data_IF_768440397996
#
_entry.id   IF_768440397996
#
_cell.length_a   1.000
_cell.length_b   1.000
_cell.length_c   1.000
_cell.angle_alpha   90.00
_cell.angle_beta   90.00
_cell.angle_gamma   90.00
#
_symmetry.space_group_name_H-M   'P 1'
#
loop_
_entity.id
_entity.type
_entity.pdbx_description
1 polymer ?
#
# COMPACT_ATOMS: atom_id res chain seq x y z
N UNK A 1 -14.37 -11.37 -68.35
CA UNK A 1 -14.29 -10.27 -67.10
C UNK A 1 -13.38 -10.78 -66.22
N UNK A 2 -12.20 -11.62 -65.98
CA UNK A 2 -11.31 -12.09 -65.59
C UNK A 2 -11.14 -11.35 -63.93
N UNK A 3 -11.47 -12.01 -63.07
CA UNK A 3 -11.26 -11.74 -61.75
C UNK A 3 -9.95 -12.13 -61.29
N UNK A 4 -9.16 -10.81 -61.02
CA UNK A 4 -7.57 -11.07 -60.54
C UNK A 4 -7.34 -11.96 -58.73
N UNK A 5 -6.98 -13.11 -58.80
CA UNK A 5 -6.64 -13.77 -57.50
C UNK A 5 -5.60 -12.94 -57.03
N UNK A 6 -5.64 -12.66 -56.02
CA UNK A 6 -4.06 -12.30 -55.53
C UNK A 6 -3.55 -13.49 -55.16
N UNK A 7 -2.15 -13.01 -54.92
CA UNK A 7 -1.10 -14.05 -54.91
C UNK A 7 -0.41 -14.31 -52.92
N UNK A 8 -0.44 -15.54 -52.88
CA UNK A 8 -0.66 -16.24 -51.58
C UNK A 8 0.64 -15.70 -50.87
N UNK A 9 1.91 -14.80 -51.26
CA UNK A 9 2.89 -14.01 -50.51
C UNK A 9 2.00 -12.63 -50.06
N UNK A 10 1.12 -12.58 -50.37
CA UNK A 10 0.25 -11.02 -49.53
C UNK A 10 -0.80 -11.72 -48.67
N UNK A 11 -1.23 -12.58 -48.53
CA UNK A 11 -1.94 -13.48 -47.28
C UNK A 11 -1.13 -13.30 -46.21
N UNK A 12 0.44 -13.96 -46.37
CA UNK A 12 0.78 -14.59 -45.65
C UNK A 12 1.63 -12.81 -44.39
N UNK A 13 1.56 -11.81 -45.14
CA UNK A 13 2.41 -10.58 -44.32
C UNK A 13 1.39 -10.02 -43.66
N UNK A 14 0.10 -10.10 -44.05
CA UNK A 14 -1.59 -9.46 -43.65
C UNK A 14 -1.20 -10.11 -42.32
N UNK A 15 -1.86 -11.44 -42.17
CA UNK A 15 -2.14 -12.36 -40.91
C UNK A 15 -0.96 -12.13 -39.74
N UNK A 16 1.16 -12.14 -40.23
CA UNK A 16 1.49 -11.78 -39.45
C UNK A 16 1.97 -10.82 -39.09
N UNK A 17 1.20 -9.71 -39.34
CA UNK A 17 0.98 -7.86 -38.96
C UNK A 17 0.07 -8.03 -37.98
N UNK A 18 -1.48 -8.83 -38.25
CA UNK A 18 -2.63 -8.91 -37.16
C UNK A 18 -1.94 -9.69 -35.98
N UNK A 19 -0.86 -10.75 -36.01
CA UNK A 19 -0.62 -11.68 -34.69
C UNK A 19 0.22 -10.43 -34.24
N UNK A 20 1.02 -9.56 -34.64
CA UNK A 20 1.92 -8.92 -34.02
C UNK A 20 1.73 -8.07 -33.19
N UNK A 21 0.12 -7.43 -33.86
CA UNK A 21 -0.54 -6.32 -33.43
C UNK A 21 -1.59 -6.87 -31.77
N UNK A 22 -1.66 -7.64 -32.29
CA UNK A 22 -2.64 -8.73 -31.39
C UNK A 22 -1.43 -8.90 -30.04
N UNK A 23 -0.17 -9.70 -30.16
CA UNK A 23 0.61 -9.60 -29.10
C UNK A 23 0.93 -8.48 -28.63
N UNK A 24 1.18 -7.34 -29.22
CA UNK A 24 1.53 -6.39 -28.72
C UNK A 24 0.37 -5.61 -27.83
N UNK A 25 -0.90 -5.68 -28.06
CA UNK A 25 -2.24 -5.33 -27.23
C UNK A 25 -2.26 -6.48 -26.46
N UNK A 26 -2.09 -7.50 -26.36
CA UNK A 26 -1.98 -8.51 -25.11
C UNK A 26 -1.27 -7.88 -23.97
N UNK A 27 0.32 -7.83 -24.45
CA UNK A 27 0.92 -7.13 -23.85
C UNK A 27 1.19 -6.11 -22.86
N UNK A 28 0.73 -4.88 -23.51
CA UNK A 28 -0.02 -4.02 -23.23
C UNK A 28 -1.34 -3.47 -22.19
N UNK A 29 -2.02 -4.92 -22.60
CA UNK A 29 -3.17 -5.00 -21.54
C UNK A 29 -2.84 -5.87 -20.30
N UNK A 30 -1.75 -6.84 -20.38
CA UNK A 30 -1.25 -7.19 -18.99
C UNK A 30 -0.22 -6.42 -18.33
N UNK A 31 0.53 -5.40 -19.58
CA UNK A 31 1.16 -4.23 -18.43
C UNK A 31 0.03 -3.55 -17.42
N UNK A 32 -1.10 -3.01 -18.29
CA UNK A 32 -2.19 -2.02 -17.84
C UNK A 32 -2.82 -2.66 -16.30
N UNK A 33 -2.82 -3.91 -16.36
CA UNK A 33 -3.45 -4.50 -15.19
C UNK A 33 -2.52 -4.98 -14.20
N UNK A 34 -1.28 -5.44 -14.53
CA UNK A 34 -0.07 -5.30 -13.00
C UNK A 34 0.00 -3.78 -12.79
N UNK A 35 0.36 -2.74 -14.02
CA UNK A 35 0.13 -1.50 -13.15
C UNK A 35 -1.35 -0.55 -12.27
N UNK A 36 -1.95 -1.62 -12.52
CA UNK A 36 -3.42 -1.13 -11.85
C UNK A 36 -3.47 -2.17 -10.90
N UNK A 37 -2.86 -3.15 -10.88
CA UNK A 37 -2.92 -3.81 -9.67
C UNK A 37 -1.84 -3.26 -8.62
N UNK A 38 -0.42 -2.95 -9.09
CA UNK A 38 0.26 -1.82 -8.38
C UNK A 38 -0.62 -0.44 -7.60
N UNK A 39 -1.47 0.08 -8.45
CA UNK A 39 -2.33 0.88 -8.15
C UNK A 39 -3.48 0.58 -6.91
N UNK A 40 -3.28 -0.52 -6.93
CA UNK A 40 -4.87 -0.92 -5.31
C UNK A 40 -4.08 -1.28 -4.44
N UNK A 41 -2.87 -1.60 -4.54
CA UNK A 41 -1.65 -1.39 -3.33
C UNK A 41 -1.38 -0.23 -3.35
N UNK A 42 -1.79 0.82 -1.64
CA UNK A 42 -1.36 1.98 -1.65
C UNK A 42 0.22 1.67 -0.34
N UNK A 43 1.24 0.69 -1.22
CA UNK A 43 2.19 0.60 -0.53
C UNK A 43 3.11 1.10 -1.80
N UNK A 44 3.82 1.43 -0.76
CA UNK A 44 5.32 1.94 -1.74
C UNK A 44 6.51 2.38 -0.83
N UNK A 45 8.01 1.83 -1.93
CA UNK A 45 9.25 2.16 -1.37
C UNK A 45 9.47 3.35 -0.97
N UNK A 46 10.02 3.52 0.09
CA UNK A 46 10.16 4.60 0.59
C UNK A 46 11.67 4.90 1.45
N UNK A 47 12.21 3.94 0.96
CA UNK A 47 13.55 4.05 1.69
C UNK A 47 14.62 5.60 1.29
N UNK A 48 14.52 5.79 -0.10
CA UNK A 48 14.71 7.11 -0.60
C UNK A 48 13.86 8.25 -0.47
N UNK A 49 14.29 9.07 -0.02
CA UNK A 49 13.27 10.58 -0.35
C UNK A 49 13.19 11.44 -1.96
N UNK A 50 11.79 10.55 -2.21
CA UNK A 50 11.82 10.79 -3.59
C UNK A 50 10.62 11.99 -3.53
N UNK A 51 10.38 13.22 -4.12
CA UNK A 51 9.37 14.39 -4.00
C UNK A 51 8.24 13.72 -4.14
N UNK A 52 8.10 12.47 -5.72
CA UNK A 52 7.03 12.69 -6.14
C UNK A 52 6.11 11.48 -4.80
N UNK A 53 6.60 10.76 -4.49
CA UNK A 53 6.00 9.57 -3.58
C UNK A 53 5.84 10.32 -2.54
N UNK A 54 6.60 11.17 -2.40
CA UNK A 54 6.35 12.04 -0.85
C UNK A 54 5.25 12.71 -1.00
N UNK A 55 4.81 13.08 -2.31
CA UNK A 55 3.85 14.20 -2.67
C UNK A 55 2.57 12.96 -2.80
N UNK A 56 2.68 12.45 -3.35
CA UNK A 56 1.65 11.52 -3.26
C UNK A 56 1.08 10.76 -2.07
N UNK A 57 2.20 10.61 -1.03
CA UNK A 57 1.67 10.30 0.80
C UNK A 57 1.13 11.47 0.90
N UNK A 58 1.54 12.61 1.21
CA UNK A 58 0.99 13.56 1.69
C UNK A 58 -0.51 14.05 0.98
N UNK A 59 -0.69 13.34 -0.24
CA UNK A 59 -1.63 13.67 -0.78
C UNK A 59 -3.40 12.62 -0.03
N UNK A 60 -2.52 11.73 0.07
CA UNK A 60 -3.42 10.71 0.73
C UNK A 60 -3.76 10.52 1.92
N UNK A 61 -2.75 10.61 2.79
CA UNK A 61 -2.66 10.88 4.38
C UNK A 61 -2.41 12.37 5.06
N UNK A 62 -2.50 13.45 4.63
CA UNK A 62 -1.76 14.56 4.93
C UNK A 62 -0.29 14.88 5.35
N UNK A 63 0.27 15.89 5.15
CA UNK A 63 1.76 16.18 5.82
C UNK A 63 2.16 15.52 6.98
N UNK A 64 3.47 15.21 7.35
CA UNK A 64 3.95 14.51 8.47
C UNK A 64 3.40 16.06 9.59
N UNK A 65 4.00 15.24 11.00
CA UNK A 65 3.35 16.50 11.98
C UNK A 65 4.87 16.82 12.04
N UNK A 66 4.62 18.52 12.01
CA UNK A 66 5.68 19.09 13.07
C UNK A 66 6.56 19.07 14.28
N UNK A 67 7.69 19.04 14.94
CA UNK A 67 8.22 18.84 15.29
C UNK A 67 7.50 18.79 16.55
N UNK A 68 7.04 20.21 17.48
CA UNK A 68 6.18 20.58 18.51
C UNK A 68 5.00 20.23 18.14
N UNK A 69 4.09 19.72 17.50
CA UNK A 69 3.02 19.20 17.19
C UNK A 69 3.14 17.74 17.45
N UNK A 70 4.26 17.04 17.05
CA UNK A 70 4.34 15.71 17.80
C UNK A 70 4.60 15.12 19.05
N UNK A 71 5.29 16.26 19.24
CA UNK A 71 5.60 16.42 20.73
C UNK A 71 4.75 16.75 22.10
N UNK A 72 3.73 18.08 21.67
CA UNK A 72 2.48 17.67 22.26
C UNK A 72 1.52 16.32 22.01
N UNK A 73 1.71 15.93 21.49
CA UNK A 73 0.55 14.72 21.07
C UNK A 73 0.88 13.41 21.66
N UNK A 74 2.41 13.74 22.44
CA UNK A 74 3.44 12.75 23.16
C UNK A 74 3.37 11.62 21.92
N UNK A 75 4.25 12.39 21.16
CA UNK A 75 4.76 11.52 20.01
C UNK A 75 3.44 10.97 19.07
N UNK A 76 3.83 10.65 17.33
CA UNK A 76 2.94 9.78 16.13
C UNK A 76 3.59 8.63 16.10
N UNK A 77 4.45 8.38 16.43
CA UNK A 77 5.27 6.70 16.28
C UNK A 77 4.56 5.67 17.13
N UNK A 78 3.99 4.59 16.87
CA UNK A 78 4.30 3.50 17.49
C UNK A 78 5.62 2.91 17.80
N UNK A 79 5.64 2.13 18.73
CA UNK A 79 7.32 1.17 19.12
C UNK A 79 6.64 -0.12 17.70
N UNK A 80 8.19 -0.20 18.03
CA UNK A 80 8.24 -1.96 16.57
C UNK A 80 7.16 -3.14 17.14
N UNK A 81 6.32 -3.76 16.36
CA UNK A 81 4.79 -4.67 16.37
C UNK A 81 5.55 -5.67 15.54
N UNK A 82 4.65 -6.55 16.18
CA UNK A 82 5.38 -7.86 15.43
C UNK A 82 4.59 -7.86 14.27
N UNK A 83 4.95 -8.71 12.84
CA UNK A 83 4.14 -8.90 12.12
C UNK A 83 3.90 -10.62 11.76
N UNK A 84 2.77 -10.77 12.67
CA UNK A 84 2.38 -12.26 12.36
C UNK A 84 1.73 -12.75 11.32
N UNK A 85 0.63 -12.45 10.29
CA UNK A 85 0.19 -12.17 8.76
C UNK A 85 -0.06 -11.37 8.06
N UNK A 86 0.24 -11.16 6.53
CA UNK A 86 -0.26 -10.70 5.58
C UNK A 86 -0.80 -10.91 4.54
N UNK A 87 -1.12 -10.03 3.97
CA UNK A 87 -1.92 -10.13 2.81
C UNK A 87 -0.68 -10.39 1.59
N UNK A 88 -1.39 -11.27 0.28
CA UNK A 88 -0.14 -11.56 -0.33
C UNK A 88 0.94 -10.98 -0.92
N UNK A 89 0.30 -9.63 -1.14
CA UNK A 89 1.02 -8.08 -1.58
C UNK A 89 1.60 -7.95 -0.95
N UNK A 90 1.42 -8.05 0.33
CA UNK A 90 2.54 -7.57 1.52
C UNK A 90 3.64 -8.56 1.80
N UNK A 91 2.95 -9.53 1.98
CA UNK A 91 3.62 -10.96 2.20
C UNK A 91 5.36 -11.41 1.15
N UNK A 92 4.96 -10.95 0.05
CA UNK A 92 5.99 -10.77 -1.40
C UNK A 92 7.21 -10.52 -1.01
N UNK A 93 6.92 -9.27 -0.10
CA UNK A 93 8.25 -8.36 0.29
C UNK A 93 8.77 -8.79 1.69
N UNK A 94 7.66 -9.60 2.74
CA UNK A 94 8.52 -9.75 3.72
C UNK A 94 8.75 -11.33 3.85
N UNK A 95 8.99 -11.98 3.01
CA UNK A 95 9.27 -13.31 2.94
C UNK A 95 10.72 -13.29 2.52
N UNK A 96 10.96 -12.28 1.89
CA UNK A 96 12.40 -11.97 0.87
C UNK A 96 13.66 -11.35 1.81
N UNK A 97 13.29 -11.46 3.16
CA UNK A 97 14.53 -11.17 4.76
C UNK A 97 14.15 -12.44 5.23
N UNK A 98 15.13 -13.03 6.09
CA UNK A 98 15.49 -13.87 7.16
C UNK A 98 15.24 -13.39 8.43
N UNK A 99 15.19 -12.21 8.77
CA UNK A 99 14.83 -11.86 10.21
C UNK A 99 13.24 -11.78 10.81
N UNK A 100 12.99 -11.69 11.80
CA UNK A 100 11.27 -11.45 12.32
C UNK A 100 11.15 -10.11 11.57
N UNK A 101 9.51 -10.57 11.10
CA UNK A 101 9.43 -9.33 10.41
C UNK A 101 8.55 -8.63 11.18
N UNK A 102 9.00 -6.73 11.38
CA UNK A 102 8.30 -6.01 12.43
C UNK A 102 7.93 -5.00 11.71
N UNK A 103 7.25 -4.59 12.16
CA UNK A 103 6.33 -3.07 11.99
C UNK A 103 6.48 -2.13 12.63
N UNK A 104 6.72 -0.67 12.15
CA UNK A 104 5.84 0.28 13.17
C UNK A 104 4.74 1.93 12.12
N UNK A 105 4.00 2.02 13.04
CA UNK A 105 2.79 2.87 12.66
C UNK A 105 3.37 4.65 13.20
N UNK A 106 3.00 4.92 11.49
CA UNK A 106 3.11 6.51 11.61
C UNK A 106 1.64 7.38 11.51
N UNK A 107 1.45 8.05 12.59
CA UNK A 107 -0.07 8.67 12.19
C UNK A 107 0.40 10.40 11.46
N UNK A 108 -0.74 10.53 10.68
CA UNK A 108 -0.84 11.32 9.99
C UNK A 108 -2.54 12.18 9.97
N UNK A 109 -2.32 13.61 9.65
CA UNK A 109 -3.41 13.88 9.64
C UNK A 109 -4.68 13.50 9.04
N UNK A 110 -4.40 12.67 7.86
CA UNK A 110 -5.80 11.80 7.70
C UNK A 110 -5.54 10.51 7.58
N UNK A 111 -4.48 10.14 7.96
CA UNK A 111 -4.82 8.30 7.85
C UNK A 111 -3.32 7.85 8.63
N UNK A 112 -2.61 6.77 8.61
CA UNK A 112 -1.85 6.19 9.03
C UNK A 112 -0.61 6.24 7.85
N UNK A 113 0.66 5.37 8.13
CA UNK A 113 1.69 5.02 7.38
C UNK A 113 1.89 3.77 8.12
N UNK A 114 2.23 2.39 7.75
CA UNK A 114 2.69 1.35 8.02
C UNK A 114 3.99 0.78 7.90
N UNK A 115 5.03 1.17 7.92
CA UNK A 115 6.33 0.97 7.93
C UNK A 115 7.07 -0.10 8.25
N UNK A 116 7.65 -1.12 7.26
CA UNK A 116 8.35 -2.00 7.62
C UNK A 116 9.48 -2.46 6.58
N UNK A 117 10.39 -2.96 7.00
CA UNK A 117 11.65 -3.67 6.03
C UNK A 117 11.31 -4.92 5.59
N UNK A 118 11.67 -4.77 3.95
CA UNK A 118 12.27 -5.97 2.93
C UNK A 118 13.69 -5.48 2.50
N UNK A 119 14.12 -6.60 3.17
CA UNK A 119 15.42 -6.56 3.18
C UNK A 119 16.40 -5.38 3.74
N UNK A 120 17.24 -4.42 2.61
CA UNK A 120 17.66 -3.37 3.18
C UNK A 120 16.46 -2.08 2.80
N UNK A 121 15.55 -2.56 1.90
CA UNK A 121 14.42 -1.43 1.76
C UNK A 121 13.01 -1.07 3.20
N UNK A 122 12.99 0.21 2.94
CA UNK A 122 11.83 0.60 3.99
C UNK A 122 10.35 0.87 3.19
N UNK A 123 9.51 -0.17 3.06
CA UNK A 123 8.23 -0.55 2.43
C UNK A 123 7.11 0.34 3.86
N UNK A 124 6.47 1.59 2.88
CA UNK A 124 5.01 2.19 3.95
C UNK A 124 3.76 1.71 3.13
N UNK A 125 3.21 0.87 3.93
CA UNK A 125 1.86 0.59 3.30
C UNK A 125 0.49 1.66 3.61
N UNK A 126 0.67 2.99 3.13
CA UNK A 126 -0.40 3.93 3.43
C UNK A 126 -1.48 3.85 3.31
N UNK A 127 -2.34 3.93 4.48
CA UNK A 127 -3.71 3.79 4.55
C UNK A 127 -4.46 5.07 5.25
N UNK A 128 -4.84 5.77 4.41
CA UNK A 128 -6.19 6.93 4.70
C UNK A 128 -7.18 6.16 5.51
N UNK A 129 -8.06 7.03 6.77
CA UNK A 129 -8.84 6.86 7.88
C UNK A 129 -10.25 6.42 7.20
N UNK A 130 -10.71 6.49 5.93
CA UNK A 130 -11.38 6.15 5.24
C UNK A 130 -11.45 4.87 5.22
N UNK A 131 -10.43 4.44 4.31
CA UNK A 131 -10.06 3.21 4.25
C UNK A 131 -9.05 2.31 4.79
N UNK A 132 -8.98 2.70 6.28
CA UNK A 132 -8.43 2.03 7.65
C UNK A 132 -9.58 1.00 8.41
N UNK A 133 -9.41 -0.03 8.53
CA UNK A 133 -10.60 -0.56 9.95
C UNK A 133 -9.15 -1.25 10.85
N UNK A 134 -9.64 -1.48 11.89
CA UNK A 134 -8.99 -1.55 13.34
C UNK A 134 -10.01 -2.50 13.72
N UNK A 135 -9.10 -3.63 13.72
CA UNK A 135 -10.04 -5.01 14.85
C UNK A 135 -8.82 -5.74 15.71
N UNK A 136 -9.01 -5.56 17.34
CA UNK A 136 -8.52 -5.96 18.37
C UNK A 136 -8.92 -7.83 18.73
N UNK A 137 -7.35 -8.04 19.13
CA UNK A 137 -8.22 -9.52 19.33
C UNK A 137 -6.74 -9.74 20.64
N UNK A 138 -7.47 -9.56 22.05
CA UNK A 138 -6.41 -9.56 23.10
C UNK A 138 -5.12 -8.50 22.71
N UNK A 139 -4.30 -9.05 22.61
CA UNK A 139 -2.96 -8.47 22.59
C UNK A 139 -2.44 -8.47 21.19
N UNK A 140 -3.36 -8.50 19.66
CA UNK A 140 -3.52 -8.75 18.58
C UNK A 140 -4.12 -7.68 17.84
N UNK A 141 -3.50 -7.07 16.79
CA UNK A 141 -4.31 -5.72 15.91
C UNK A 141 -4.26 -6.16 14.55
N UNK A 142 -5.78 -6.25 13.99
CA UNK A 142 -5.72 -6.44 12.58
C UNK A 142 -5.87 -5.08 12.07
N UNK A 143 -5.42 -5.57 10.96
CA UNK A 143 -5.44 -3.63 10.21
C UNK A 143 -6.14 -4.16 8.99
N UNK A 144 -6.73 -3.59 8.44
CA UNK A 144 -7.26 -3.57 6.65
C UNK A 144 -7.42 -2.77 6.25
N UNK A 145 -7.14 -1.99 5.00
CA UNK A 145 -7.12 -0.94 4.43
C UNK A 145 -6.89 -1.23 2.87
N UNK A 146 -7.68 -0.72 1.76
CA UNK A 146 -7.49 -0.53 0.18
C UNK A 146 -7.23 -1.91 -0.38
N UNK A 147 -8.13 -2.86 0.25
CA UNK A 147 -7.99 -4.65 -0.13
C UNK A 147 -6.56 -5.15 0.60
N UNK A 148 -5.86 -4.77 1.43
CA UNK A 148 -4.91 -5.40 1.68
C UNK A 148 -4.82 -5.32 3.74
N UNK A 149 -3.82 -6.50 4.08
CA UNK A 149 -3.77 -6.42 5.57
C UNK A 149 -2.88 -6.81 6.16
N UNK A 150 -2.62 -6.59 7.52
CA UNK A 150 -1.76 -7.13 8.44
C UNK A 150 -2.11 -7.61 9.68
N UNK A 151 -2.03 -8.79 10.17
CA UNK A 151 -2.26 -8.88 11.75
C UNK A 151 -1.16 -8.63 12.46
N UNK A 152 -1.24 -7.91 13.56
CA UNK A 152 0.27 -7.73 14.34
C UNK A 152 -0.43 -8.09 15.82
N UNK A 153 0.62 -8.50 16.31
CA UNK A 153 0.80 -8.95 17.74
C UNK A 153 2.13 -8.08 18.44
N UNK A 154 1.47 -8.02 19.63
CA UNK A 154 2.81 -7.10 20.93
C UNK A 154 1.92 -6.00 21.34
N UNK A 155 0.50 -5.86 21.24
CA UNK A 155 -0.22 -4.66 21.42
C UNK A 155 -0.86 -5.03 23.06
N UNK A 156 -0.22 -5.47 24.03
CA UNK A 156 -0.58 -6.04 25.26
C UNK A 156 -1.56 -4.37 25.95
N UNK A 157 -2.61 -4.00 26.75
CA UNK A 157 -3.16 -2.82 27.41
C UNK A 157 -2.30 -2.24 27.97
N UNK A 158 -1.22 -2.35 28.47
CA UNK A 158 -0.05 -2.03 29.93
C UNK A 158 0.91 -1.21 28.72
N UNK A 159 1.03 -1.83 27.78
CA UNK A 159 2.35 -0.91 26.53
C UNK A 159 1.42 -0.16 25.61
N UNK A 160 2.89 1.11 25.64
CA UNK A 160 2.65 2.38 25.11
C UNK A 160 1.83 2.46 23.76
N UNK A 161 1.98 1.25 22.79
CA UNK A 161 1.49 1.05 21.74
C UNK A 161 -0.15 0.87 21.90
N UNK A 162 -0.74 0.35 22.83
CA UNK A 162 -2.01 0.89 23.22
C UNK A 162 -2.60 1.65 23.53
N UNK A 163 -2.34 2.54 23.75
CA UNK A 163 -2.18 4.48 24.15
C UNK A 163 -1.99 5.00 22.01
N UNK A 164 -1.10 4.27 21.48
CA UNK A 164 -1.36 4.78 20.49
C UNK A 164 -1.96 4.46 19.49
N UNK A 165 -2.52 3.33 19.64
CA UNK A 165 -4.09 2.72 18.73
C UNK A 165 -5.40 3.46 18.92
N UNK A 166 -5.16 3.68 20.40
CA UNK A 166 -6.62 4.49 20.73
C UNK A 166 -6.50 5.81 20.02
N UNK A 167 -5.22 6.54 19.93
CA UNK A 167 -5.27 7.73 19.47
C UNK A 167 -5.76 7.73 18.10
N UNK A 168 -4.81 6.74 17.20
CA UNK A 168 -5.41 6.81 15.99
C UNK A 168 -6.37 6.54 15.72
N UNK A 169 -7.56 5.80 16.07
CA UNK A 169 -9.13 5.26 16.16
C UNK A 169 -9.88 6.84 16.67
N UNK A 170 -9.06 7.33 17.80
CA UNK A 170 -9.73 8.65 17.18
C UNK A 170 -10.00 9.75 17.17
N UNK A 171 -8.45 10.09 16.08
CA UNK A 171 -7.98 10.38 15.33
C UNK A 171 -8.94 10.10 13.63
N UNK A 172 -9.07 8.85 13.96
CA UNK A 172 -10.05 8.60 13.05
C UNK A 172 -11.53 8.80 13.02
N UNK A 173 -11.95 8.87 13.91
CA UNK A 173 -13.23 9.83 14.27
C UNK A 173 -13.65 10.58 14.35
N UNK A 174 -12.46 11.83 14.59
CA UNK A 174 -12.91 12.99 14.44
C UNK A 174 -12.68 13.35 12.71
N UNK A 175 -11.87 12.60 12.03
CA UNK A 175 -11.78 12.67 10.41
C UNK A 175 -12.52 12.14 9.69
N UNK A 176 -13.56 11.40 10.01
CA UNK A 176 -14.89 11.11 9.81
C UNK A 176 -15.96 12.28 10.11
N UNK A 177 -15.71 13.01 11.29
CA UNK A 177 -16.75 13.62 11.24
C UNK A 177 -16.78 15.03 10.61
N UNK A 178 -15.44 15.60 10.00
CA UNK A 178 -15.25 16.43 9.22
C UNK A 178 -15.81 16.37 7.95
N UNK A 179 -15.66 15.18 7.56
CA UNK A 179 -16.31 14.63 6.06
C UNK A 179 -17.48 13.67 5.81
N UNK A 180 -18.90 14.24 5.90
CA UNK A 180 -19.96 13.61 6.20
C UNK A 180 -20.56 12.47 5.21
N UNK A 181 -20.21 11.99 3.85
CA UNK A 181 -20.00 11.19 2.81
C UNK A 181 -19.50 9.54 3.19
#
# INVERSE_FOLDING_TARGET
>A
MFALFPSDSQLNAAHRLQLRKDTSESEARGTNIAFLCLQVSMLRNITYNNPDIKAEINALVGPPFGLISSIKMGGIGSRRMLITEASPDIRKWLSLQTTAPYCYLELRPSGIIVHFRSILETMGWVIPFHHLSIFRNGEAIHLHGAGSFMHLSGVGSLKPDHKFIEKVLGRKQCARESDPF
#
